data_IF_965636966369
#
_entry.id   IF_965636966369
#
_cell.length_a   1.000
_cell.length_b   1.000
_cell.length_c   1.000
_cell.angle_alpha   90.00
_cell.angle_beta   90.00
_cell.angle_gamma   90.00
#
_symmetry.space_group_name_H-M   'P 1'
#
loop_
_entity.id
_entity.type
_entity.pdbx_description
1 polymer ?
#
# COMPACT_ATOMS: atom_id res chain seq x y z
N UNK A 1 -17.66 12.20 -29.10
CA UNK A 1 -17.40 12.13 -27.89
C UNK A 1 -18.54 12.70 -27.28
N UNK A 2 -19.25 11.87 -26.12
CA UNK A 2 -20.24 11.94 -25.56
C UNK A 2 -20.13 12.51 -23.74
N UNK A 3 -20.67 14.05 -23.58
CA UNK A 3 -20.44 14.18 -22.73
C UNK A 3 -21.12 13.61 -21.46
N UNK A 4 -20.29 13.66 -20.49
CA UNK A 4 -20.75 13.05 -19.10
C UNK A 4 -20.25 11.84 -18.85
N UNK A 5 -19.25 11.07 -19.38
CA UNK A 5 -18.22 9.68 -19.12
C UNK A 5 -17.10 10.46 -18.74
N UNK A 6 -17.14 10.65 -17.07
CA UNK A 6 -15.62 10.92 -16.58
C UNK A 6 -14.79 9.98 -17.86
N UNK A 7 -12.93 10.19 -17.83
CA UNK A 7 -12.41 9.02 -18.39
C UNK A 7 -12.53 8.07 -17.55
N UNK A 8 -12.17 6.62 -18.11
CA UNK A 8 -11.75 5.91 -17.56
C UNK A 8 -10.68 5.45 -16.30
N UNK A 9 -11.06 5.87 -15.23
CA UNK A 9 -10.12 5.96 -13.50
C UNK A 9 -8.75 5.31 -14.36
N UNK A 10 -7.80 5.93 -14.49
CA UNK A 10 -6.44 4.98 -14.07
C UNK A 10 -5.92 3.41 -13.93
N UNK A 11 -5.67 2.48 -14.46
CA UNK A 11 -5.70 0.59 -13.55
C UNK A 11 -5.38 1.30 -12.12
N UNK A 12 -3.96 1.98 -12.06
CA UNK A 12 -3.72 1.83 -10.79
C UNK A 12 -4.29 2.75 -9.57
N UNK A 13 -5.07 3.35 -10.03
CA UNK A 13 -6.19 4.38 -9.18
C UNK A 13 -7.96 3.08 -8.77
N UNK A 14 -8.06 2.18 -9.74
CA UNK A 14 -8.72 1.22 -9.67
C UNK A 14 -7.68 0.15 -8.77
N UNK A 15 -6.75 -0.03 -8.84
CA UNK A 15 -6.20 -1.13 -7.97
C UNK A 15 -6.24 -0.42 -6.38
N UNK A 16 -5.69 0.70 -6.13
CA UNK A 16 -6.08 1.08 -4.69
C UNK A 16 -7.31 1.45 -4.81
N UNK A 17 -8.51 1.61 -5.04
CA UNK A 17 -9.32 1.47 -4.37
C UNK A 17 -9.74 0.49 -3.94
N UNK A 18 -9.96 -0.55 -4.75
CA UNK A 18 -10.09 -2.18 -4.68
C UNK A 18 -9.50 -2.79 -3.13
N UNK A 19 -7.89 -2.43 -3.21
CA UNK A 19 -7.43 -2.47 -1.94
C UNK A 19 -8.13 -2.26 -0.91
N UNK A 20 -8.05 -0.92 -1.27
CA UNK A 20 -8.80 -0.03 0.17
C UNK A 20 -10.14 -0.39 0.93
N UNK A 21 -11.20 -0.41 -0.17
CA UNK A 21 -12.13 -1.35 0.26
C UNK A 21 -12.03 -2.55 0.30
N UNK A 22 -10.88 -3.70 0.12
CA UNK A 22 -10.30 -5.05 0.46
C UNK A 22 -10.26 -4.41 2.40
N UNK A 23 -9.16 -3.82 2.81
CA UNK A 23 -8.99 -3.67 3.59
C UNK A 23 -9.80 -2.93 5.03
N UNK A 24 -10.85 -2.48 4.56
CA UNK A 24 -11.85 -2.07 5.60
C UNK A 24 -12.47 -3.11 6.17
N UNK A 25 -13.07 -4.30 5.36
CA UNK A 25 -13.53 -5.72 5.32
C UNK A 25 -12.56 -6.11 7.04
N UNK A 26 -11.54 -5.86 6.96
CA UNK A 26 -10.23 -5.87 8.04
C UNK A 26 -10.53 -5.42 8.88
N UNK A 27 -11.50 -4.07 9.24
CA UNK A 27 -11.28 -3.09 9.80
C UNK A 27 -9.93 -2.06 9.90
N UNK A 28 -9.30 -1.85 9.54
CA UNK A 28 -8.34 -1.39 8.39
C UNK A 28 -8.62 0.07 7.76
N UNK A 29 -8.70 1.31 8.46
CA UNK A 29 -8.91 2.34 7.74
C UNK A 29 -7.57 2.65 6.87
N UNK A 30 -7.78 3.45 5.37
CA UNK A 30 -6.69 3.52 4.23
C UNK A 30 -6.81 4.58 3.60
N UNK A 31 -5.77 5.55 3.52
CA UNK A 31 -6.14 6.38 2.31
C UNK A 31 -5.82 6.58 0.96
N UNK A 32 -6.35 6.30 0.22
CA UNK A 32 -5.92 6.53 -0.96
C UNK A 32 -5.20 8.05 -2.01
N UNK A 33 -3.98 7.85 -1.95
CA UNK A 33 -2.97 8.61 -2.64
C UNK A 33 -2.96 8.46 -4.03
N UNK A 34 -3.70 9.48 -5.53
CA UNK A 34 -3.35 9.48 -6.81
C UNK A 34 -2.79 10.88 -7.44
N UNK A 35 -2.04 10.56 -8.23
CA UNK A 35 -1.43 11.45 -9.09
C UNK A 35 -0.33 10.92 -10.22
N UNK A 36 -0.82 12.10 -11.14
CA UNK A 36 0.76 11.55 -12.42
C UNK A 36 0.60 9.99 -12.99
N UNK A 37 -0.38 9.60 -12.95
CA UNK A 37 -0.52 8.14 -13.45
C UNK A 37 -0.23 6.79 -12.34
N UNK A 38 -0.14 7.58 -11.23
CA UNK A 38 0.43 6.82 -9.57
C UNK A 38 -1.26 6.62 -9.07
N UNK A 39 -0.79 5.49 -8.09
CA UNK A 39 -1.72 5.50 -6.83
C UNK A 39 -1.01 4.72 -6.10
N UNK A 40 -1.03 5.37 -4.41
CA UNK A 40 -0.71 4.46 -3.11
C UNK A 40 -2.06 4.02 -2.04
N UNK A 41 -1.86 3.46 -1.43
CA UNK A 41 -2.55 3.26 -0.28
C UNK A 41 -1.73 3.27 0.83
N UNK A 42 -2.09 4.52 1.66
CA UNK A 42 -1.10 4.51 2.73
C UNK A 42 -2.15 3.97 3.73
N UNK A 43 -1.52 2.94 4.67
CA UNK A 43 -2.18 2.27 6.03
C UNK A 43 -2.39 2.46 7.29
N UNK A 44 -0.74 2.93 7.36
CA UNK A 44 0.10 3.47 8.69
C UNK A 44 1.31 3.34 8.85
N UNK A 45 1.99 4.13 9.66
CA UNK A 45 3.33 4.15 9.88
C UNK A 45 4.24 3.05 8.99
N UNK A 46 5.02 3.92 8.00
CA UNK A 46 5.94 2.74 7.73
C UNK A 46 5.01 1.58 6.57
N UNK A 47 3.86 1.19 6.53
CA UNK A 47 3.11 0.85 5.20
C UNK A 47 2.19 1.64 4.82
N UNK A 48 3.12 1.57 3.38
CA UNK A 48 2.27 2.42 2.26
C UNK A 48 2.41 1.46 1.36
N UNK A 49 1.29 1.31 0.61
CA UNK A 49 0.95 -0.01 -0.68
C UNK A 49 0.98 0.73 -1.89
N UNK A 50 1.93 0.49 -2.66
CA UNK A 50 2.07 0.97 -4.21
C UNK A 50 1.13 0.08 -5.24
N UNK A 51 0.15 0.80 -5.69
CA UNK A 51 -0.64 0.20 -6.83
C UNK A 51 -0.52 0.26 -7.88
N UNK A 52 -0.43 -0.46 -8.68
CA UNK A 52 -0.79 -0.66 -10.49
C UNK A 52 -1.17 -2.10 -10.48
N UNK A 53 -0.21 -2.47 -11.91
CA UNK A 53 -0.04 -3.94 -12.02
C UNK A 53 -0.04 -4.77 -10.98
N UNK A 54 0.54 -4.04 -9.84
CA UNK A 54 0.57 -5.08 -8.75
C UNK A 54 0.50 -4.22 -7.53
N UNK A 55 0.76 -5.06 -6.50
CA UNK A 55 0.78 -4.20 -5.15
C UNK A 55 1.98 -4.42 -4.77
N UNK A 56 2.78 -3.41 -4.25
CA UNK A 56 3.98 -3.61 -3.89
C UNK A 56 3.98 -2.82 -2.04
N UNK A 57 4.91 -3.42 -1.31
CA UNK A 57 4.60 -2.70 0.18
C UNK A 57 6.39 -3.35 0.91
N UNK A 58 6.69 -2.13 1.32
CA UNK A 58 8.28 -2.64 1.98
C UNK A 58 7.68 -4.02 3.35
N UNK A 59 8.58 -4.30 3.34
CA UNK A 59 9.23 -5.63 3.99
C UNK A 59 9.18 -5.64 5.67
N UNK A 60 10.13 -4.78 5.42
CA UNK A 60 10.16 -4.04 6.89
C UNK A 60 11.77 -4.60 7.21
N UNK A 61 12.44 -4.30 5.76
CA UNK A 61 13.94 -4.86 5.89
C UNK A 61 14.90 -4.50 4.84
N UNK A 62 15.89 -4.56 4.96
CA UNK A 62 16.88 -4.31 3.88
C UNK A 62 17.56 -6.24 3.45
N UNK A 63 17.83 -6.05 1.84
CA UNK A 63 18.50 -7.27 2.18
C UNK A 63 20.03 -7.14 1.93
N UNK A 64 20.92 -7.99 2.81
CA UNK A 64 22.03 -8.00 3.15
C UNK A 64 23.03 -8.22 1.92
N UNK A 65 22.66 -9.02 1.01
CA UNK A 65 23.28 -8.98 -0.43
C UNK A 65 23.56 -7.35 -1.01
N UNK A 66 22.75 -6.82 -1.03
CA UNK A 66 22.35 -5.53 -2.38
C UNK A 66 22.24 -4.77 -1.77
N UNK A 67 22.07 -4.49 -0.41
CA UNK A 67 21.96 -3.11 0.57
C UNK A 67 20.28 -2.55 -0.16
N UNK A 68 19.45 -3.13 -0.82
CA UNK A 68 18.36 -2.41 -0.92
C UNK A 68 16.95 -2.88 -0.04
N UNK A 69 16.15 -2.41 -0.17
CA UNK A 69 15.04 -2.12 0.93
C UNK A 69 13.78 -3.58 0.16
N UNK A 70 13.63 -4.46 1.17
CA UNK A 70 13.10 -6.08 0.47
C UNK A 70 11.54 -5.42 0.27
N UNK A 71 11.01 -5.70 -0.80
CA UNK A 71 9.45 -5.37 -0.76
C UNK A 71 8.71 -6.69 -1.05
N UNK A 72 7.77 -6.38 -0.52
CA UNK A 72 6.32 -7.84 -0.65
C UNK A 72 6.05 -7.70 -2.08
N UNK A 73 4.89 -8.39 -2.46
CA UNK A 73 4.14 -8.26 -4.03
C UNK A 73 3.33 -9.19 -3.56
N UNK A 74 1.79 -8.41 -4.21
CA UNK A 74 0.89 -9.45 -4.78
C UNK A 74 0.27 -8.49 -6.15
N UNK A 75 -0.78 -9.70 -6.79
CA UNK A 75 -1.16 -9.27 -7.72
C UNK A 75 -2.53 -8.20 -7.81
N UNK A 76 -2.55 -7.63 -8.99
CA UNK A 76 -3.59 -6.54 -8.44
C UNK A 76 -5.36 -7.08 -8.77
N UNK A 77 -5.15 -8.16 -9.52
CA UNK A 77 -6.42 -9.14 -9.79
C UNK A 77 -6.74 -9.69 -8.52
N UNK A 78 -6.18 -9.50 -7.31
CA UNK A 78 -6.42 -10.55 -6.16
C UNK A 78 -6.28 -9.38 -4.79
N UNK A 79 -6.97 -8.48 -5.15
CA UNK A 79 -7.26 -7.22 -4.10
C UNK A 79 -7.35 -7.88 -2.53
N UNK A 80 -7.89 -9.22 -2.50
CA UNK A 80 -8.66 -9.79 -1.33
C UNK A 80 -7.05 -10.18 -0.62
N UNK A 81 -6.38 -11.26 -0.96
CA UNK A 81 -5.17 -11.73 -0.81
C UNK A 81 -4.25 -10.66 0.15
N UNK A 82 -4.14 -9.59 -0.99
CA UNK A 82 -3.22 -8.39 -0.82
C UNK A 82 -3.85 -7.87 0.47
N UNK A 83 -4.95 -7.20 0.51
CA UNK A 83 -5.56 -6.97 1.81
C UNK A 83 -5.40 -7.69 2.98
N UNK A 84 -5.46 -8.84 3.10
CA UNK A 84 -5.21 -9.97 4.25
C UNK A 84 -3.97 -10.07 4.35
N UNK A 85 -2.70 -10.03 3.54
CA UNK A 85 -1.36 -9.43 3.62
C UNK A 85 -0.80 -8.39 4.30
N UNK A 86 -1.94 -7.76 3.74
CA UNK A 86 -1.37 -5.89 4.38
C UNK A 86 -1.28 -6.12 5.86
N UNK A 87 -2.95 -6.69 6.07
CA UNK A 87 -3.68 -6.47 7.07
C UNK A 87 -2.53 -7.07 8.79
N UNK A 88 -2.16 -8.47 8.32
CA UNK A 88 -0.49 -9.13 8.55
C UNK A 88 0.43 -8.50 9.13
N UNK A 89 0.57 -7.96 8.13
CA UNK A 89 1.46 -6.35 8.52
C UNK A 89 1.59 -5.47 9.22
N UNK A 90 0.13 -5.33 9.08
CA UNK A 90 -0.41 -4.14 10.10
C UNK A 90 -0.29 -4.80 11.34
N UNK A 91 -0.60 -5.55 11.85
CA UNK A 91 -0.96 -6.29 13.18
C UNK A 91 0.48 -6.30 13.80
N UNK A 92 1.65 -6.65 12.74
CA UNK A 92 2.89 -6.63 12.82
C UNK A 92 3.68 -5.50 13.75
N UNK A 93 3.51 -4.45 12.43
CA UNK A 93 3.77 -3.11 13.26
C UNK A 93 3.18 -2.57 14.11
N UNK A 94 2.18 -2.49 14.67
CA UNK A 94 1.21 -2.48 15.91
C UNK A 94 1.82 -3.11 16.95
N UNK A 95 1.98 -4.30 16.76
CA UNK A 95 2.47 -4.94 18.22
C UNK A 95 3.90 -4.65 18.31
N UNK A 96 5.03 -3.75 17.56
CA UNK A 96 6.33 -4.17 17.69
C UNK A 96 6.61 -2.55 17.71
N UNK A 97 5.64 -1.78 17.11
CA UNK A 97 6.06 -0.02 17.05
C UNK A 97 5.18 0.80 17.99
N UNK A 98 5.69 1.65 18.94
CA UNK A 98 4.99 2.11 19.54
C UNK A 98 4.69 3.49 18.91
N UNK A 99 3.06 4.11 18.96
CA UNK A 99 2.72 5.33 17.78
C UNK A 99 3.82 6.49 17.85
N UNK A 100 4.40 6.75 19.26
CA UNK A 100 4.93 8.22 19.10
C UNK A 100 6.49 7.78 19.44
N UNK A 101 6.97 6.64 18.20
CA UNK A 101 8.95 6.52 17.62
C UNK A 101 8.46 7.49 16.66
N UNK A 102 9.11 8.53 16.72
CA UNK A 102 9.27 9.34 14.97
C UNK A 102 9.87 8.48 14.14
N UNK A 103 9.18 8.61 13.04
CA UNK A 103 9.38 8.05 11.26
C UNK A 103 10.05 8.28 10.37
N UNK A 104 11.03 9.59 11.05
CA UNK A 104 11.74 10.03 10.34
C UNK A 104 13.71 9.95 10.65
N UNK A 105 13.81 8.75 11.40
CA UNK A 105 15.41 8.29 12.07
C UNK A 105 15.52 7.15 10.96
N UNK A 106 15.07 6.62 10.48
CA UNK A 106 15.78 5.45 9.69
C UNK A 106 15.64 4.74 7.98
N UNK A 107 15.73 6.27 6.92
CA UNK A 107 16.10 5.87 6.46
C UNK A 107 14.70 5.65 5.03
N UNK A 108 14.03 6.00 5.26
CA UNK A 108 12.80 5.39 4.91
C UNK A 108 12.54 6.21 3.20
N UNK A 109 12.13 5.48 1.64
CA UNK A 109 11.90 6.50 1.03
C UNK A 109 10.26 6.88 1.34
N UNK A 110 9.86 7.87 0.61
CA UNK A 110 8.25 8.59 0.55
C UNK A 110 7.54 7.68 -0.36
#
# INVERSE_FOLDING_TARGET
MIPGLAPPRHPAIRAAYRLRDALDRHGIAADVNEGAGLALVSVWYDLVVWAGPCYLWWAGGVSPVTGRFTYRYSPADDPVTAARRVADRYHELRRTRSPDAPSWIAGHPL
#
